data_IF_702786290162
#
_entry.id   IF_702786290162
#
_cell.length_a   1.000
_cell.length_b   1.000
_cell.length_c   1.000
_cell.angle_alpha   90.00
_cell.angle_beta   90.00
_cell.angle_gamma   90.00
#
_symmetry.space_group_name_H-M   'P 1'
#
loop_
_entity.id
_entity.type
_entity.pdbx_description
1 polymer ?
#
# COMPACT_ATOMS: atom_id res chain seq x y z
N UNK A 1 -7.49 18.47 30.03
CA UNK A 1 -7.47 16.91 30.89
C UNK A 1 -6.39 17.65 31.50
N UNK A 2 -6.73 18.44 32.33
CA UNK A 2 -5.99 19.71 34.04
C UNK A 2 -6.24 19.03 34.86
N UNK A 3 -6.87 17.77 34.97
CA UNK A 3 -7.72 17.74 36.55
C UNK A 3 -6.43 16.95 37.60
N UNK A 4 -6.04 16.49 37.15
CA UNK A 4 -4.26 15.30 37.44
C UNK A 4 -3.58 16.66 38.35
N UNK A 5 -3.47 17.85 37.58
CA UNK A 5 -2.63 19.40 38.10
C UNK A 5 -3.33 20.18 38.86
N UNK A 6 -4.61 19.63 39.53
CA UNK A 6 -5.53 20.41 40.21
C UNK A 6 -5.09 20.72 41.95
N UNK A 7 -4.28 20.00 42.19
CA UNK A 7 -3.88 20.13 43.79
C UNK A 7 -2.55 21.32 43.49
N UNK A 8 -1.64 20.72 42.56
CA UNK A 8 -0.53 21.76 42.20
C UNK A 8 -0.68 23.23 42.02
N UNK A 9 -1.90 23.19 41.38
CA UNK A 9 -2.69 24.70 41.14
C UNK A 9 -3.10 25.07 42.11
N UNK A 10 -3.77 24.19 43.02
CA UNK A 10 -3.94 25.04 44.62
C UNK A 10 -3.79 25.40 45.19
N UNK A 11 -1.92 24.79 45.20
CA UNK A 11 -0.65 24.58 45.96
C UNK A 11 0.14 25.92 45.41
N UNK A 12 0.15 25.87 44.36
CA UNK A 12 0.80 27.19 43.84
C UNK A 12 -0.12 28.24 44.18
N UNK A 13 -1.37 28.72 43.94
CA UNK A 13 -2.19 30.01 43.96
C UNK A 13 -2.13 29.81 45.71
N UNK A 14 -2.44 29.38 46.86
CA UNK A 14 -1.84 29.29 48.00
C UNK A 14 -1.13 29.71 48.48
N UNK A 15 0.26 30.10 47.67
CA UNK A 15 1.86 30.47 47.86
C UNK A 15 1.68 32.05 47.61
N UNK A 16 0.11 32.60 46.88
CA UNK A 16 0.38 33.59 46.66
C UNK A 16 1.40 34.57 45.86
N UNK A 17 1.70 33.98 45.26
CA UNK A 17 2.79 33.82 44.12
C UNK A 17 2.43 34.34 42.44
N UNK A 18 1.39 33.44 42.44
CA UNK A 18 0.87 33.63 41.17
C UNK A 18 -0.42 34.00 41.32
N UNK A 19 -1.36 34.86 40.03
CA UNK A 19 -2.29 35.36 40.25
C UNK A 19 -3.07 34.19 38.92
N UNK A 20 -4.15 33.98 39.25
CA UNK A 20 -5.07 33.24 38.35
C UNK A 20 -4.58 33.36 36.48
N UNK A 21 -4.48 34.48 35.91
CA UNK A 21 -3.99 34.31 34.87
C UNK A 21 -2.34 33.97 34.79
N UNK A 22 -1.73 34.24 35.31
CA UNK A 22 -0.29 33.78 35.64
C UNK A 22 -0.47 31.79 35.29
N UNK A 23 -0.95 31.33 36.30
CA UNK A 23 -1.60 29.85 36.56
C UNK A 23 -1.79 29.13 35.19
N UNK A 24 -2.85 30.23 34.52
CA UNK A 24 -3.40 29.37 33.21
C UNK A 24 -2.37 29.64 32.21
N UNK A 25 -1.37 30.14 32.24
CA UNK A 25 -0.18 30.47 31.59
C UNK A 25 0.95 29.51 31.74
N UNK A 26 1.21 29.07 33.19
CA UNK A 26 1.79 27.72 33.59
C UNK A 26 1.27 26.48 33.59
N UNK A 27 -0.05 26.44 33.03
CA UNK A 27 -0.52 25.02 33.06
C UNK A 27 -1.45 24.72 31.67
N UNK A 28 -0.63 25.67 30.82
CA UNK A 28 -1.28 25.73 29.34
C UNK A 28 -2.92 25.46 29.73
N UNK A 29 -3.65 26.69 30.43
CA UNK A 29 -5.40 26.38 30.33
C UNK A 29 -5.89 27.39 29.94
N UNK A 30 -7.15 27.57 29.90
CA UNK A 30 -7.96 28.98 29.80
C UNK A 30 -8.27 29.54 31.27
N UNK A 31 -8.57 30.90 31.70
CA UNK A 31 -8.10 31.45 33.20
C UNK A 31 -9.58 30.93 34.08
N UNK A 32 -10.59 30.45 33.16
CA UNK A 32 -11.48 30.06 33.26
C UNK A 32 -11.93 28.90 34.13
N UNK A 33 -10.98 27.90 33.65
CA UNK A 33 -10.33 26.73 34.03
C UNK A 33 -9.55 26.69 35.60
N UNK A 34 -8.52 27.43 35.57
CA UNK A 34 -8.44 27.64 37.11
C UNK A 34 -9.49 28.41 37.87
N UNK A 35 -10.10 29.19 38.08
CA UNK A 35 -11.24 29.77 38.59
C UNK A 35 -12.57 28.60 39.10
N UNK A 36 -12.75 27.82 37.96
CA UNK A 36 -12.89 26.17 37.98
C UNK A 36 -12.52 25.51 39.09
N UNK A 37 -11.09 25.39 38.96
CA UNK A 37 -10.68 24.51 39.89
C UNK A 37 -10.40 25.20 41.23
N UNK A 38 -10.27 26.23 41.51
CA UNK A 38 -10.12 27.32 42.57
C UNK A 38 -11.26 27.19 43.94
N UNK A 39 -12.51 27.36 42.80
CA UNK A 39 -13.39 27.10 43.50
C UNK A 39 -14.43 26.14 43.90
N UNK A 40 -13.97 24.77 43.39
CA UNK A 40 -13.74 23.54 43.75
C UNK A 40 -13.93 22.74 45.14
N UNK A 41 -13.78 22.00 45.93
CA UNK A 41 -13.36 21.64 47.06
C UNK A 41 -12.71 20.80 46.64
N UNK A 42 -11.53 19.81 47.28
CA UNK A 42 -10.68 18.84 47.43
C UNK A 42 -11.46 17.55 47.06
N UNK A 43 -12.81 17.15 47.94
CA UNK A 43 -14.01 16.23 47.65
C UNK A 43 -14.66 16.13 46.14
N UNK A 44 -14.65 17.77 46.04
CA UNK A 44 -15.33 17.46 44.97
C UNK A 44 -14.52 17.22 43.12
N UNK A 45 -13.33 17.19 43.61
CA UNK A 45 -12.25 17.18 42.57
C UNK A 45 -12.37 15.08 42.53
N UNK A 46 -12.45 14.59 43.94
CA UNK A 46 -12.59 13.14 43.76
C UNK A 46 -13.73 12.85 43.44
N UNK A 47 -14.57 13.66 43.92
CA UNK A 47 -16.36 13.18 43.20
C UNK A 47 -16.09 13.19 41.87
N UNK A 48 -15.38 14.57 40.97
CA UNK A 48 -16.08 14.46 39.71
C UNK A 48 -15.20 13.46 38.57
N UNK A 49 -13.81 13.19 39.38
CA UNK A 49 -13.31 11.68 39.04
C UNK A 49 -13.96 10.79 38.74
N UNK A 50 -14.64 10.48 39.78
CA UNK A 50 -15.59 9.15 40.59
C UNK A 50 -16.91 9.50 39.27
N UNK A 51 -17.23 10.34 39.30
CA UNK A 51 -18.39 10.89 38.24
C UNK A 51 -18.40 10.19 37.17
N UNK A 52 -17.21 10.22 36.70
CA UNK A 52 -16.81 9.66 34.90
C UNK A 52 -16.60 8.14 35.43
N UNK A 53 -16.46 7.16 36.37
CA UNK A 53 -15.91 6.20 36.82
C UNK A 53 -17.07 5.32 36.98
N UNK A 54 -17.82 5.88 38.09
CA UNK A 54 -19.14 5.53 38.28
C UNK A 54 -20.28 5.92 38.12
N UNK A 55 -20.93 5.48 36.66
CA UNK A 55 -22.26 6.03 36.04
C UNK A 55 -23.14 4.53 36.45
N UNK A 56 -23.53 5.42 38.14
CA UNK A 56 -24.38 4.14 38.68
C UNK A 56 -25.52 3.45 38.16
N UNK A 57 -25.77 4.06 36.93
CA UNK A 57 -26.83 3.51 36.06
C UNK A 57 -26.16 2.05 35.33
N UNK A 58 -24.87 2.22 34.93
CA UNK A 58 -24.47 0.93 34.33
C UNK A 58 -23.39 -0.15 35.26
N UNK A 59 -23.75 0.37 36.46
CA UNK A 59 -22.67 -0.51 37.35
C UNK A 59 -23.05 -1.70 37.59
N UNK A 60 -24.81 -2.81 37.66
CA UNK A 60 -25.77 -3.49 37.83
C UNK A 60 -25.30 -3.92 36.43
N UNK A 61 -24.84 -3.32 35.62
CA UNK A 61 -24.50 -4.03 34.02
C UNK A 61 -23.09 -4.53 33.72
N UNK A 62 -22.08 -4.02 34.56
CA UNK A 62 -20.88 -4.39 34.09
C UNK A 62 -20.21 -5.61 33.94
N UNK A 63 -20.56 -6.55 34.99
CA UNK A 63 -20.39 -8.37 34.89
C UNK A 63 -21.31 -8.69 33.60
N UNK A 64 -22.34 -7.97 33.31
CA UNK A 64 -22.77 -8.59 31.61
C UNK A 64 -22.22 -8.27 30.81
N UNK A 65 -21.54 -7.32 30.38
CA UNK A 65 -20.67 -6.42 29.49
C UNK A 65 -19.72 -7.05 29.26
N UNK A 66 -18.96 -7.53 30.75
CA UNK A 66 -17.30 -8.45 30.95
C UNK A 66 -17.80 -9.77 30.02
N UNK A 67 -18.79 -10.53 31.15
CA UNK A 67 -19.05 -11.58 30.64
C UNK A 67 -19.58 -11.99 28.95
N UNK A 68 -20.03 -11.02 28.53
CA UNK A 68 -20.09 -11.16 27.41
C UNK A 68 -18.66 -10.61 25.75
N UNK A 69 -18.18 -9.90 26.40
CA UNK A 69 -16.77 -9.12 25.99
C UNK A 69 -16.12 -10.46 25.99
N UNK A 70 -16.19 -11.19 27.21
CA UNK A 70 -15.17 -12.57 27.06
C UNK A 70 -15.32 -13.92 26.34
N UNK A 71 -16.50 -13.73 25.96
CA UNK A 71 -16.73 -14.86 24.92
C UNK A 71 -16.54 -14.25 23.10
N UNK A 72 -16.47 -12.96 23.07
CA UNK A 72 -16.60 -12.36 22.15
C UNK A 72 -16.27 -10.87 22.08
N UNK A 73 -15.80 -10.39 20.33
CA UNK A 73 -15.96 -8.88 20.22
C UNK A 73 -17.10 -8.72 19.54
N UNK A 74 -18.19 -8.12 20.88
CA UNK A 74 -19.34 -7.36 20.81
C UNK A 74 -19.58 -6.09 20.65
N UNK A 75 -20.52 -5.52 19.52
CA UNK A 75 -19.99 -4.37 19.76
C UNK A 75 -21.07 -4.10 20.42
N UNK A 76 -21.03 -2.37 20.80
CA UNK A 76 -21.29 -1.79 21.70
C UNK A 76 -23.15 -1.59 21.68
N UNK A 77 -23.48 -1.35 20.52
CA UNK A 77 -24.76 -1.71 19.78
C UNK A 77 -25.64 -2.67 20.39
N UNK A 78 -24.89 -3.59 20.05
CA UNK A 78 -25.84 -5.01 20.56
C UNK A 78 -25.78 -4.80 21.95
N UNK A 79 -24.83 -4.54 22.47
CA UNK A 79 -25.04 -4.70 24.27
C UNK A 79 -25.96 -3.70 24.91
N UNK A 80 -26.08 -2.55 24.39
CA UNK A 80 -26.66 -1.75 24.18
C UNK A 80 -28.55 -2.27 24.28
N UNK A 81 -28.99 -2.79 23.00
CA UNK A 81 -30.28 -3.71 22.51
C UNK A 81 -30.18 -4.52 23.89
N UNK A 82 -29.10 -5.32 24.03
CA UNK A 82 -29.80 -6.23 25.07
C UNK A 82 -29.84 -5.80 26.86
N UNK A 83 -29.05 -4.87 26.79
CA UNK A 83 -29.07 -4.02 28.03
C UNK A 83 -31.13 -3.73 28.21
N UNK A 84 -31.47 -3.00 26.73
CA UNK A 84 -32.70 -2.30 27.04
C UNK A 84 -33.68 -3.59 27.12
N UNK A 85 -33.59 -4.10 26.51
CA UNK A 85 -34.26 -5.65 26.94
C UNK A 85 -34.35 -6.09 27.93
N UNK A 86 -33.63 -5.76 28.82
CA UNK A 86 -33.46 -6.23 30.12
C UNK A 86 -34.00 -5.21 30.96
N UNK A 87 -34.72 -4.41 30.31
CA UNK A 87 -34.66 -3.06 31.24
C UNK A 87 -34.09 -1.79 31.24
N UNK A 88 -33.10 -1.66 31.15
CA UNK A 88 -32.00 -1.19 31.55
C UNK A 88 -32.45 0.59 31.07
N UNK A 89 -32.33 1.06 31.68
CA UNK A 89 -32.51 2.71 31.58
C UNK A 89 -31.30 3.85 31.31
N UNK A 90 -30.71 3.46 30.23
CA UNK A 90 -29.30 3.49 30.40
C UNK A 90 -29.04 4.66 28.51
N UNK A 91 -28.13 5.26 28.27
CA UNK A 91 -27.96 5.91 26.63
C UNK A 91 -27.20 4.96 26.46
N UNK A 92 -26.87 4.64 24.82
CA UNK A 92 -25.73 4.33 23.85
C UNK A 92 -24.86 4.88 24.45
N UNK A 93 -24.69 5.56 24.59
CA UNK A 93 -23.19 6.59 24.91
C UNK A 93 -22.76 6.51 25.80
N UNK A 94 -23.37 5.77 27.14
CA UNK A 94 -22.87 5.82 28.45
C UNK A 94 -22.47 3.79 28.09
N UNK A 95 -23.06 2.95 27.86
CA UNK A 95 -23.20 2.61 27.31
C UNK A 95 -21.62 1.71 26.32
N UNK A 96 -21.56 2.25 25.53
CA UNK A 96 -19.50 2.27 24.39
C UNK A 96 -18.71 3.00 25.56
N UNK A 97 -19.21 3.85 26.30
CA UNK A 97 -17.91 4.18 27.41
C UNK A 97 -17.58 3.00 28.19
N UNK A 98 -18.51 2.52 28.83
CA UNK A 98 -18.72 1.54 29.99
C UNK A 98 -18.07 0.36 28.66
N UNK A 99 -18.10 0.20 27.17
CA UNK A 99 -17.53 -1.51 26.50
C UNK A 99 -16.31 -1.19 26.44
N UNK A 100 -15.99 0.09 26.21
CA UNK A 100 -14.23 0.81 25.94
C UNK A 100 -13.65 0.53 26.88
N UNK A 101 -14.26 0.76 28.46
CA UNK A 101 -13.43 0.65 29.99
C UNK A 101 -13.37 -0.85 30.31
N UNK A 102 -14.34 -1.37 30.16
CA UNK A 102 -14.16 -3.22 30.15
C UNK A 102 -13.53 -3.66 29.11
N UNK A 103 -12.84 -3.26 28.28
CA UNK A 103 -12.02 -3.29 26.78
C UNK A 103 -11.18 -3.42 27.32
N UNK A 104 -10.85 -2.21 27.90
CA UNK A 104 -9.32 -2.19 28.23
C UNK A 104 -8.66 -2.45 29.55
N UNK A 105 -9.99 -2.71 30.70
CA UNK A 105 -9.73 -3.89 32.00
C UNK A 105 -9.19 -4.99 31.50
N UNK A 106 -9.93 -5.54 30.04
CA UNK A 106 -9.82 -6.99 29.78
C UNK A 106 -8.30 -7.19 29.11
N UNK A 107 -7.25 -6.44 28.67
CA UNK A 107 -6.77 -6.10 27.87
C UNK A 107 -7.50 -6.34 26.02
N UNK A 108 -8.47 -6.71 26.19
CA UNK A 108 -9.31 -6.77 24.56
C UNK A 108 -8.57 -5.62 24.00
N UNK A 109 -8.06 -4.81 24.33
CA UNK A 109 -7.12 -3.78 23.27
C UNK A 109 -6.66 -4.35 22.29
N UNK A 110 -7.28 -4.40 20.96
CA UNK A 110 -6.69 -5.23 20.14
C UNK A 110 -5.02 -5.28 19.55
N UNK A 111 -4.94 -5.96 20.15
CA UNK A 111 -3.27 -6.48 20.00
C UNK A 111 -2.93 -6.00 18.28
N UNK A 112 -2.60 -4.51 18.24
CA UNK A 112 -1.79 -3.99 16.83
C UNK A 112 -0.67 -4.69 16.75
N UNK A 113 -0.98 -5.53 15.59
CA UNK A 113 0.01 -6.14 14.38
C UNK A 113 0.57 -5.23 14.23
N UNK A 114 1.95 -4.83 14.44
CA UNK A 114 2.72 -3.96 14.07
C UNK A 114 3.70 -5.06 13.44
N UNK A 115 4.32 -4.24 12.08
CA UNK A 115 5.41 -5.26 11.13
C UNK A 115 6.78 -4.56 11.46
N UNK A 116 7.50 -5.40 11.10
CA UNK A 116 9.23 -5.15 11.15
C UNK A 116 9.05 -3.95 9.68
N UNK A 117 10.17 -2.95 9.52
CA UNK A 117 10.67 -2.02 8.88
C UNK A 117 10.58 -2.79 7.40
N UNK A 118 9.68 -2.28 6.08
CA UNK A 118 10.06 -3.28 4.96
C UNK A 118 9.62 -4.79 4.82
N UNK A 119 8.85 -5.35 6.00
CA UNK A 119 8.47 -6.51 6.11
C UNK A 119 7.00 -6.48 5.48
N UNK A 120 6.08 -5.92 5.48
CA UNK A 120 4.92 -6.23 4.81
C UNK A 120 4.42 -4.20 4.60
N UNK A 121 3.60 -4.92 2.87
CA UNK A 121 2.58 -4.00 2.89
C UNK A 121 1.21 -4.83 2.52
N UNK A 122 0.17 -3.82 3.08
CA UNK A 122 -1.60 -4.13 2.79
C UNK A 122 -2.17 -3.63 1.79
N UNK A 123 -2.71 -3.97 0.85
CA UNK A 123 -3.42 -4.02 -0.33
C UNK A 123 -4.89 -4.16 -0.44
N UNK A 124 -5.77 -3.36 -0.36
CA UNK A 124 -7.36 -3.66 -0.71
C UNK A 124 -7.86 -2.72 -1.74
N UNK A 125 -9.11 -2.86 -2.27
CA UNK A 125 -10.05 -2.18 -2.91
C UNK A 125 -11.02 -1.85 -2.17
N UNK A 126 -11.60 -0.52 -2.57
CA UNK A 126 -12.83 0.07 -2.36
C UNK A 126 -14.08 0.82 -3.18
N UNK A 127 -14.49 0.08 -3.26
CA UNK A 127 -15.79 0.27 -3.82
C UNK A 127 -17.04 2.11 -3.66
N UNK A 128 -16.59 2.67 -4.34
CA UNK A 128 -17.57 4.10 -4.81
C UNK A 128 -18.71 3.89 -5.40
N UNK A 129 -19.33 3.18 -4.10
CA UNK A 129 -20.73 3.32 -5.35
C UNK A 129 -21.39 5.13 -5.50
N UNK A 130 -21.83 5.18 -6.50
CA UNK A 130 -22.78 5.97 -7.09
C UNK A 130 -21.82 7.43 -7.66
N UNK A 131 -20.36 6.82 -7.70
CA UNK A 131 -19.20 7.75 -8.35
C UNK A 131 -18.88 7.21 -9.86
N UNK A 132 -18.40 8.04 -10.27
CA UNK A 132 -18.40 7.40 -12.36
C UNK A 132 -17.04 8.56 -12.77
N UNK A 133 -16.14 7.73 -13.68
CA UNK A 133 -15.40 8.45 -14.71
C UNK A 133 -15.68 8.24 -16.00
N UNK A 134 -15.77 9.06 -16.56
CA UNK A 134 -15.36 9.25 -18.02
C UNK A 134 -14.16 8.44 -18.53
N UNK A 135 -14.30 7.76 -19.38
CA UNK A 135 -13.49 6.87 -20.20
C UNK A 135 -14.15 6.64 -21.61
N UNK A 136 -13.37 7.10 -22.30
CA UNK A 136 -13.49 6.96 -24.06
C UNK A 136 -15.17 7.54 -24.50
N UNK A 137 -15.15 8.37 -23.58
CA UNK A 137 -16.64 9.35 -23.93
C UNK A 137 -17.80 8.58 -22.99
N UNK A 138 -17.58 7.33 -22.01
CA UNK A 138 -18.63 6.62 -21.52
C UNK A 138 -18.51 6.62 -19.75
N UNK A 139 -19.76 6.61 -19.09
CA UNK A 139 -19.44 7.01 -17.65
C UNK A 139 -19.20 5.47 -17.08
N UNK A 140 -18.30 5.40 -16.37
CA UNK A 140 -17.65 3.69 -15.68
C UNK A 140 -17.70 4.05 -14.47
N UNK A 141 -18.28 3.08 -13.75
CA UNK A 141 -17.75 2.41 -11.96
C UNK A 141 -16.80 3.07 -11.96
N UNK A 142 -17.12 4.11 -10.37
CA UNK A 142 -15.05 4.14 -9.70
C UNK A 142 -14.57 3.35 -8.36
N UNK A 143 -13.26 3.13 -8.59
CA UNK A 143 -12.93 2.09 -7.91
C UNK A 143 -11.82 2.85 -7.23
N UNK A 144 -11.08 2.43 -6.12
CA UNK A 144 -9.80 2.97 -5.84
C UNK A 144 -8.91 1.84 -5.47
N UNK A 145 -8.00 1.39 -5.68
CA UNK A 145 -6.89 0.57 -5.08
C UNK A 145 -6.03 1.43 -3.93
N UNK A 146 -5.84 0.85 -2.76
CA UNK A 146 -4.95 1.15 -1.67
C UNK A 146 -3.55 0.23 -1.08
N UNK A 147 -2.96 0.91 -1.06
CA UNK A 147 -1.16 0.00 -0.45
C UNK A 147 -1.02 0.85 0.35
N UNK A 148 -0.47 0.38 1.86
CA UNK A 148 -0.05 0.91 2.83
C UNK A 148 1.30 0.39 3.09
N UNK A 149 2.47 0.82 3.99
CA UNK A 149 3.67 0.36 4.00
C UNK A 149 3.24 -0.04 5.54
N UNK A 150 3.15 -1.28 6.04
CA UNK A 150 3.12 -1.87 7.51
C UNK A 150 3.99 -1.28 8.36
N UNK A 151 5.16 -0.45 8.36
CA UNK A 151 5.78 0.49 9.77
C UNK A 151 5.73 1.94 9.03
N UNK A 152 5.63 1.73 8.19
CA UNK A 152 6.34 3.54 7.95
C UNK A 152 4.79 4.12 7.98
N UNK A 153 3.54 3.76 7.71
CA UNK A 153 2.14 4.20 7.53
C UNK A 153 2.81 4.94 5.80
N UNK A 154 2.98 4.88 5.06
CA UNK A 154 3.20 5.37 3.80
C UNK A 154 2.18 4.50 3.35
N UNK A 155 1.58 5.95 1.96
CA UNK A 155 0.33 5.18 1.81
C UNK A 155 0.05 5.51 0.22
N UNK A 156 -0.73 5.13 -0.91
CA UNK A 156 -0.84 5.23 -1.65
C UNK A 156 -2.43 4.80 -2.12
N UNK A 157 -2.81 5.65 -3.09
CA UNK A 157 -3.83 5.69 -3.67
C UNK A 157 -4.11 6.14 -5.12
N UNK A 158 -5.32 4.95 -5.69
CA UNK A 158 -5.23 5.26 -7.13
C UNK A 158 -6.76 4.83 -7.81
N UNK A 159 -7.33 5.99 -8.60
CA UNK A 159 -8.45 5.28 -8.83
C UNK A 159 -8.35 4.71 -10.09
N UNK A 160 -9.44 3.68 -10.23
CA UNK A 160 -9.70 2.99 -11.85
C UNK A 160 -11.16 2.84 -11.90
N UNK A 161 -11.68 2.40 -13.01
CA UNK A 161 -12.81 2.11 -13.50
C UNK A 161 -13.19 0.21 -13.60
N UNK A 162 -12.31 -0.47 -13.56
CA UNK A 162 -12.36 -1.84 -13.57
C UNK A 162 -11.20 -2.15 -12.24
N UNK A 163 -11.45 -3.40 -11.72
CA UNK A 163 -10.39 -4.46 -10.86
C UNK A 163 -10.64 -5.89 -11.59
N UNK A 164 -9.76 -5.27 -12.42
CA UNK A 164 -8.83 -6.93 -13.39
C UNK A 164 -8.06 -7.06 -12.84
N UNK A 165 -6.99 -8.26 -12.80
CA UNK A 165 -5.77 -8.61 -12.50
C UNK A 165 -4.85 -7.64 -13.41
N UNK A 166 -5.17 -6.95 -14.54
CA UNK A 166 -3.99 -6.27 -15.26
C UNK A 166 -3.95 -4.58 -14.54
N UNK A 167 -5.23 -4.28 -14.39
CA UNK A 167 -5.05 -2.81 -13.29
C UNK A 167 -5.03 -3.10 -11.80
N UNK A 168 -4.65 -4.25 -11.09
CA UNK A 168 -4.36 -4.19 -9.90
C UNK A 168 -2.61 -4.64 -9.87
N UNK A 169 -2.00 -5.02 -10.82
CA UNK A 169 -0.51 -4.70 -11.25
C UNK A 169 -0.35 -3.54 -12.20
N UNK A 170 -0.61 -2.98 -12.71
CA UNK A 170 -0.68 -1.22 -13.00
C UNK A 170 -0.14 -0.70 -11.52
N UNK A 171 -1.69 -0.62 -10.60
CA UNK A 171 -1.84 -0.20 -9.28
C UNK A 171 -0.62 -0.25 -8.03
N UNK A 172 -0.17 -1.82 -8.12
CA UNK A 172 0.76 -2.41 -7.30
C UNK A 172 2.25 -1.15 -7.63
N UNK A 173 2.27 -1.59 -9.01
CA UNK A 173 3.62 -1.05 -9.50
C UNK A 173 3.86 0.51 -9.65
N UNK A 174 2.64 0.93 -9.63
CA UNK A 174 2.64 2.70 -9.28
C UNK A 174 2.63 3.01 -8.43
N UNK A 175 2.14 1.82 -7.25
CA UNK A 175 2.39 2.10 -5.62
C UNK A 175 4.05 2.07 -5.46
N UNK A 176 4.72 1.17 -5.85
CA UNK A 176 6.03 0.81 -5.88
C UNK A 176 6.84 1.51 -5.92
N UNK A 177 6.45 2.34 -7.14
CA UNK A 177 7.46 3.31 -7.87
C UNK A 177 7.19 4.64 -6.79
N UNK A 178 5.76 5.13 -6.22
CA UNK A 178 5.86 5.91 -5.44
C UNK A 178 6.75 5.73 -4.26
N UNK A 179 6.75 4.63 -3.64
CA UNK A 179 7.60 4.23 -2.76
C UNK A 179 8.79 4.58 -2.75
N UNK A 180 9.38 4.09 -3.87
CA UNK A 180 11.14 4.13 -4.17
C UNK A 180 11.27 2.44 -3.94
N UNK A 181 10.16 1.40 -3.65
CA UNK A 181 10.95 0.39 -3.43
C UNK A 181 9.81 -0.85 -3.49
N UNK A 182 10.10 -1.76 -2.93
CA UNK A 182 9.66 -3.21 -2.72
C UNK A 182 10.03 -3.74 -1.39
N UNK A 183 8.39 -3.86 -0.29
CA UNK A 183 8.20 -4.66 0.10
C UNK A 183 8.90 -5.87 0.37
N UNK A 184 8.96 -6.88 1.80
CA UNK A 184 9.21 -7.97 1.39
C UNK A 184 8.04 -9.55 0.92
N UNK A 185 6.80 -8.78 1.64
CA UNK A 185 5.62 -9.31 1.24
C UNK A 185 4.61 -8.26 1.36
N UNK A 186 3.62 -8.45 0.64
CA UNK A 186 2.25 -7.68 0.70
C UNK A 186 0.91 -8.76 0.83
N UNK A 187 0.18 -8.30 1.89
CA UNK A 187 -0.93 -8.90 2.30
C UNK A 187 -2.20 -8.49 1.51
N UNK A 188 -2.87 -9.79 0.73
CA UNK A 188 -4.14 -9.40 -0.05
C UNK A 188 -5.24 -9.86 0.45
N UNK A 189 -6.31 -9.46 0.43
CA UNK A 189 -7.70 -10.23 0.68
C UNK A 189 -8.24 -11.94 -0.29
N UNK A 190 -8.88 -12.58 0.10
CA UNK A 190 -8.88 -13.34 -1.33
C UNK A 190 -9.64 -13.03 -2.14
N UNK A 191 -9.03 -11.57 -2.86
CA UNK A 191 -9.51 -10.79 -4.41
C UNK A 191 -9.40 -12.31 -5.36
N UNK A 192 -10.18 -11.94 -6.55
CA UNK A 192 -10.17 -13.07 -7.53
C UNK A 192 -9.12 -12.66 -8.52
N UNK A 193 -8.35 -11.69 -8.34
CA UNK A 193 -7.13 -11.15 -9.25
C UNK A 193 -5.85 -11.45 -8.89
N UNK A 194 -6.13 -12.34 -7.12
CA UNK A 194 -4.81 -13.02 -7.19
C UNK A 194 -5.04 -14.19 -6.68
N UNK A 195 -6.35 -14.61 -6.40
CA UNK A 195 -7.06 -16.49 -6.21
C UNK A 195 -7.48 -16.70 -7.22
N UNK A 196 -6.99 -17.48 -8.14
CA UNK A 196 -8.32 -18.53 -9.24
C UNK A 196 -8.74 -19.15 -8.80
N UNK A 197 -8.78 -19.90 -7.61
CA UNK A 197 -9.64 -21.05 -7.41
C UNK A 197 -9.40 -21.21 -5.26
N UNK A 198 -10.33 -21.34 -4.98
CA UNK A 198 -10.22 -21.91 -3.40
C UNK A 198 -10.65 -23.13 -3.37
N UNK A 199 -10.03 -24.32 -3.60
CA UNK A 199 -10.30 -25.45 -3.38
C UNK A 199 -10.55 -25.92 -1.79
N UNK A 200 -11.74 -26.83 -1.70
CA UNK A 200 -12.07 -27.09 -0.36
C UNK A 200 -11.73 -29.05 -0.85
N UNK A 201 -10.45 -29.00 0.31
CA UNK A 201 -10.31 -30.29 -0.05
C UNK A 201 -10.75 -30.77 1.88
N UNK A 202 -11.87 -31.70 1.76
CA UNK A 202 -11.87 -32.76 2.93
C UNK A 202 -12.39 -31.82 4.60
N UNK A 203 -11.57 -30.82 4.73
CA UNK A 203 -11.47 -30.11 6.12
C UNK A 203 -11.46 -29.13 5.75
N UNK A 204 -12.74 -28.65 6.44
CA UNK A 204 -13.09 -27.03 6.63
C UNK A 204 -11.76 -26.11 6.94
N UNK A 205 -10.94 -26.21 7.33
CA UNK A 205 -9.66 -25.80 7.83
C UNK A 205 -8.57 -25.20 6.58
N UNK A 206 -8.82 -26.36 5.79
CA UNK A 206 -7.39 -26.83 4.70
C UNK A 206 -8.25 -25.81 3.38
N UNK A 207 -8.03 -24.88 3.13
CA UNK A 207 -8.28 -24.30 1.77
C UNK A 207 -7.15 -24.11 0.84
N UNK A 208 -6.73 -25.09 -0.12
CA UNK A 208 -5.56 -24.33 -1.04
C UNK A 208 -6.07 -23.46 -1.55
N UNK A 209 -5.78 -22.82 -2.07
CA UNK A 209 -5.86 -21.70 -2.60
C UNK A 209 -4.57 -21.27 -4.21
N UNK A 210 -5.54 -21.65 -5.16
CA UNK A 210 -4.62 -21.11 -6.62
C UNK A 210 -4.43 -19.64 -7.22
N UNK A 211 -3.16 -19.28 -6.73
CA UNK A 211 -2.40 -17.85 -7.31
C UNK A 211 -3.06 -18.06 -8.78
N UNK A 212 -3.10 -16.38 -9.06
CA UNK A 212 -3.56 -16.50 -10.38
C UNK A 212 -1.77 -16.46 -11.27
N UNK A 213 -1.46 -17.24 -12.27
CA UNK A 213 -0.30 -17.06 -12.85
C UNK A 213 0.51 -16.01 -13.38
N UNK A 214 -0.66 -15.28 -14.14
CA UNK A 214 0.30 -13.51 -14.26
C UNK A 214 0.39 -12.93 -13.08
N UNK A 215 -0.40 -12.84 -12.07
CA UNK A 215 -0.48 -12.37 -11.28
C UNK A 215 1.14 -12.79 -10.05
N UNK A 216 1.20 -13.97 -10.06
CA UNK A 216 2.95 -14.87 -9.51
C UNK A 216 3.84 -14.21 -9.50
N UNK A 217 3.92 -14.45 -11.52
CA UNK A 217 5.14 -13.55 -12.22
C UNK A 217 5.32 -12.55 -12.14
N UNK A 218 4.29 -11.31 -11.90
CA UNK A 218 4.30 -10.04 -11.37
C UNK A 218 5.08 -10.33 -10.18
N UNK A 219 4.47 -10.81 -9.03
CA UNK A 219 5.17 -10.52 -7.30
C UNK A 219 6.00 -11.37 -7.77
N UNK A 220 6.92 -12.56 -8.68
CA UNK A 220 8.81 -13.05 -8.47
C UNK A 220 8.88 -11.53 -9.01
N UNK A 221 9.01 -10.92 -10.49
CA UNK A 221 9.39 -10.34 -10.88
C UNK A 221 10.12 -9.18 -10.39
N UNK A 222 8.98 -8.48 -8.84
CA UNK A 222 9.33 -7.08 -8.35
C UNK A 222 9.67 -7.89 -7.23
N UNK A 223 9.60 -9.32 -6.64
CA UNK A 223 10.34 -10.27 -5.92
C UNK A 223 9.85 -9.59 -4.33
N UNK A 224 8.17 -9.81 -4.23
CA UNK A 224 7.90 -9.89 -2.98
C UNK A 224 6.70 -11.12 -3.01
N UNK A 225 6.68 -11.53 -1.79
CA UNK A 225 5.93 -12.61 -0.83
C UNK A 225 4.47 -12.55 -1.19
N UNK A 226 3.56 -12.86 -1.91
CA UNK A 226 1.90 -13.42 -1.65
C UNK A 226 1.59 -13.21 -0.63
N UNK A 227 0.89 -12.68 0.24
CA UNK A 227 0.59 -12.82 1.44
C UNK A 227 -1.09 -13.01 1.48
N UNK A 228 -1.97 -13.82 1.68
CA UNK A 228 -3.35 -14.31 1.79
C UNK A 228 -3.74 -14.16 2.85
N UNK A 229 -4.78 -12.86 3.39
CA UNK A 229 -5.36 -12.81 4.43
C UNK A 229 -6.25 -13.98 4.91
N UNK A 230 -5.96 -14.31 6.29
CA UNK A 230 -6.34 -15.55 6.86
C UNK A 230 -8.04 -15.28 7.07
N UNK A 231 -8.57 -16.38 6.59
CA UNK A 231 -10.42 -16.13 6.51
C UNK A 231 -10.92 -15.90 8.20
N UNK A 232 -11.94 -14.93 8.71
CA UNK A 232 -12.26 -14.54 10.07
C UNK A 232 -11.54 -13.93 10.94
N UNK A 233 -10.13 -13.14 10.17
CA UNK A 233 -9.08 -12.67 11.09
C UNK A 233 -9.05 -11.24 10.68
N UNK A 234 -9.95 -10.49 10.60
CA UNK A 234 -10.75 -8.75 10.18
C UNK A 234 -9.02 -8.15 11.10
N UNK A 235 -8.47 -8.70 11.82
CA UNK A 235 -7.44 -7.94 12.64
C UNK A 235 -5.81 -7.77 12.11
N UNK A 236 -5.60 -8.67 10.58
CA UNK A 236 -4.69 -8.35 10.29
C UNK A 236 -4.67 -7.65 9.57
N UNK A 237 -5.82 -6.83 8.38
CA UNK A 237 -5.95 -5.95 7.33
C UNK A 237 -6.09 -4.76 8.33
N UNK A 238 -6.22 -4.62 9.23
CA UNK A 238 -6.50 -3.06 9.77
C UNK A 238 -5.87 -1.99 9.61
N UNK A 239 -4.82 -2.27 8.97
CA UNK A 239 -4.34 -1.18 8.92
C UNK A 239 -4.99 -0.79 7.27
N UNK A 240 -5.06 -0.90 6.46
CA UNK A 240 -5.86 -0.68 5.22
C UNK A 240 -6.76 -0.24 5.08
N UNK A 241 -7.90 -1.16 6.14
CA UNK A 241 -9.24 -0.52 6.29
C UNK A 241 -9.33 0.33 7.01
N UNK A 242 -8.43 1.35 8.02
CA UNK A 242 -8.77 2.02 8.63
C UNK A 242 -7.96 3.49 7.40
N UNK A 243 -7.04 3.41 6.73
CA UNK A 243 -6.59 4.03 5.60
C UNK A 243 -8.13 4.07 4.55
N UNK A 244 -8.58 3.40 4.62
CA UNK A 244 -9.58 3.91 2.87
C UNK A 244 -10.64 4.45 4.03
N UNK A 245 -11.03 4.25 5.08
CA UNK A 245 -11.78 4.86 5.84
C UNK A 245 -11.78 6.60 6.19
N UNK A 246 -10.62 6.32 6.72
CA UNK A 246 -10.10 7.96 6.44
C UNK A 246 -9.96 8.85 5.42
N UNK A 247 -9.90 7.89 3.93
CA UNK A 247 -9.90 8.62 2.70
C UNK A 247 -11.20 8.43 2.43
N UNK A 248 -12.30 7.89 2.63
CA UNK A 248 -13.63 8.40 2.71
C UNK A 248 -14.20 9.32 3.11
N UNK A 249 -13.53 9.89 4.46
CA UNK A 249 -13.96 10.85 5.13
C UNK A 249 -13.47 12.15 4.75
N UNK A 250 -11.87 12.29 4.52
CA UNK A 250 -11.35 13.31 4.51
C UNK A 250 -10.59 14.01 2.81
N UNK A 251 -10.89 12.71 1.67
CA UNK A 251 -10.82 12.94 0.25
C UNK A 251 -12.29 12.97 -0.45
N UNK A 252 -13.16 12.39 -0.39
CA UNK A 252 -14.68 12.15 -1.07
C UNK A 252 -15.48 13.34 -0.57
N UNK A 253 -15.58 13.82 0.49
CA UNK A 253 -16.63 14.85 0.83
C UNK A 253 -16.00 16.32 -0.13
N UNK A 254 -14.52 17.12 -0.66
CA UNK A 254 -14.11 17.68 -1.20
C UNK A 254 -14.21 17.53 -3.19
N UNK A 255 -14.81 16.34 -3.12
CA UNK A 255 -15.62 16.24 -4.72
C UNK A 255 -16.59 16.99 -4.98
N UNK A 256 -16.36 17.90 -6.14
CA UNK A 256 -17.39 18.95 -6.28
C UNK A 256 -18.37 18.03 -7.16
N UNK A 257 -18.20 16.86 -7.65
CA UNK A 257 -19.50 16.05 -8.54
C UNK A 257 -18.84 14.67 -7.60
N UNK A 258 -20.15 14.13 -8.12
CA UNK A 258 -20.26 12.32 -7.53
C UNK A 258 -20.05 11.75 -9.15
N UNK A 259 -20.11 12.16 -10.46
CA UNK A 259 -20.22 11.88 -11.76
C UNK A 259 -19.97 12.00 -12.52
N UNK A 260 -19.23 11.68 -13.72
CA UNK A 260 -18.56 12.67 -14.24
C UNK A 260 -16.79 12.63 -14.63
N UNK A 261 -16.37 12.10 -13.72
CA UNK A 261 -15.26 12.79 -13.48
C UNK A 261 -13.80 12.58 -14.57
N UNK A 262 -12.55 13.01 -15.09
CA UNK A 262 -11.88 13.07 -15.38
C UNK A 262 -10.84 11.57 -14.76
N UNK A 263 -10.57 10.59 -14.88
CA UNK A 263 -9.73 9.82 -14.43
C UNK A 263 -8.16 10.56 -14.13
N UNK A 264 -7.96 10.91 -14.70
CA UNK A 264 -6.52 11.29 -14.56
C UNK A 264 -6.80 12.73 -13.73
N UNK A 265 -7.28 13.84 -13.85
CA UNK A 265 -7.37 14.80 -13.14
C UNK A 265 -7.99 13.83 -11.38
N UNK A 266 -8.79 12.85 -11.57
CA UNK A 266 -8.83 12.33 -10.21
C UNK A 266 -7.90 12.03 -9.10
N UNK A 267 -7.14 11.40 -10.22
CA UNK A 267 -5.78 10.59 -9.58
C UNK A 267 -4.40 11.36 -9.22
N UNK A 268 -4.64 12.66 -9.93
CA UNK A 268 -3.78 13.64 -9.83
C UNK A 268 -4.17 14.71 -8.17
N UNK A 269 -5.60 14.43 -8.11
CA UNK A 269 -5.85 14.93 -6.93
C UNK A 269 -5.86 13.86 -5.36
N UNK A 270 -5.93 12.52 -6.04
CA UNK A 270 -5.60 11.56 -5.09
C UNK A 270 -3.83 11.56 -4.38
N UNK A 271 -3.02 11.79 -5.95
CA UNK A 271 -1.55 11.80 -5.16
C UNK A 271 -1.44 12.98 -4.43
N UNK A 272 -1.70 14.45 -4.68
CA UNK A 272 -1.56 15.63 -4.29
C UNK A 272 -2.22 14.92 -2.17
N UNK A 273 -3.60 14.41 -2.31
CA UNK A 273 -3.93 14.30 -1.18
C UNK A 273 -3.10 12.90 0.08
N UNK A 274 -2.57 11.95 -1.40
CA UNK A 274 -1.20 11.06 -0.80
C UNK A 274 -0.10 11.95 0.17
N UNK A 275 0.42 12.83 -0.58
CA UNK A 275 1.68 13.50 -0.90
C UNK A 275 1.16 13.78 0.83
N UNK A 276 0.29 15.13 1.13
CA UNK A 276 -0.20 15.84 2.08
C UNK A 276 -0.67 14.87 3.31
N UNK A 277 -0.85 14.05 3.18
CA UNK A 277 -1.35 12.93 4.31
C UNK A 277 0.00 12.13 5.09
N UNK A 278 0.76 11.54 4.43
CA UNK A 278 2.13 11.01 3.78
C UNK A 278 2.93 12.18 5.19
N UNK A 279 2.93 13.39 4.41
CA UNK A 279 3.83 14.51 4.99
C UNK A 279 2.94 15.01 6.76
N UNK A 280 1.88 14.51 6.96
CA UNK A 280 1.57 15.22 8.45
C UNK A 280 1.78 13.74 9.13
N UNK A 281 1.65 14.42 10.38
CA UNK A 281 1.96 13.10 11.61
C UNK A 281 0.71 12.34 11.97
N UNK A 282 1.24 10.84 11.92
CA UNK A 282 0.51 10.09 11.82
C UNK A 282 0.01 9.75 13.28
N UNK A 283 -1.34 9.69 14.07
CA UNK A 283 -1.54 9.41 15.26
C UNK A 283 -1.26 8.28 15.80
N UNK A 284 -0.77 7.06 15.28
CA UNK A 284 -0.85 5.68 15.88
C UNK A 284 1.02 6.21 16.18
N UNK A 285 1.87 6.40 14.86
CA UNK A 285 3.26 6.65 15.19
C UNK A 285 3.72 7.31 15.67
N UNK A 286 2.94 8.37 16.00
CA UNK A 286 3.38 9.77 16.13
C UNK A 286 4.34 10.56 15.32
N UNK A 287 4.95 10.08 14.23
CA UNK A 287 5.84 10.74 13.10
C UNK A 287 4.73 11.02 11.84
N UNK A 288 5.87 11.17 11.08
CA UNK A 288 5.36 11.28 9.69
C UNK A 288 5.60 10.39 8.75
N UNK A 289 4.48 9.98 7.99
CA UNK A 289 4.72 8.58 7.55
C UNK A 289 6.24 8.38 6.50
N UNK A 290 6.45 9.99 5.56
CA UNK A 290 7.53 10.00 4.71
C UNK A 290 9.10 10.14 5.40
N UNK A 291 8.93 10.44 6.45
CA UNK A 291 10.04 10.30 7.20
C UNK A 291 10.68 9.33 7.73
N UNK A 292 10.02 7.74 7.99
CA UNK A 292 9.84 7.06 8.57
C UNK A 292 10.01 6.21 6.95
N UNK A 293 9.60 6.47 5.84
CA UNK A 293 10.13 5.81 4.71
C UNK A 293 11.27 4.92 4.36
N UNK A 294 12.65 6.00 4.71
CA UNK A 294 13.66 5.46 4.37
C UNK A 294 13.90 4.29 5.54
N UNK A 295 13.82 4.41 6.49
CA UNK A 295 13.90 3.00 7.54
C UNK A 295 13.49 1.58 7.08
N UNK A 296 12.28 1.91 6.04
CA UNK A 296 11.94 0.52 5.78
C UNK A 296 12.83 -0.49 5.11
N UNK A 297 13.99 0.52 4.38
CA UNK A 297 14.71 -0.21 3.88
C UNK A 297 14.04 -1.46 2.54
N UNK A 298 13.32 -0.96 1.55
CA UNK A 298 12.71 -0.97 0.85
C UNK A 298 13.61 -1.56 -0.49
N UNK A 299 13.54 -3.31 -1.13
CA UNK A 299 14.55 -3.62 -2.06
C UNK A 299 14.20 -2.86 -3.24
N UNK A 300 15.52 -2.71 -4.20
CA UNK A 300 15.45 -1.48 -5.19
C UNK A 300 14.07 -2.08 -6.48
N UNK A 301 13.67 -0.65 -7.28
CA UNK A 301 12.58 -1.58 -8.27
C UNK A 301 13.82 -2.24 -9.58
N UNK A 302 12.83 -2.72 -10.22
CA UNK A 302 13.65 -3.35 -11.50
C UNK A 302 13.80 -1.82 -12.31
N UNK A 303 14.71 -1.95 -13.34
CA UNK A 303 14.05 -0.80 -14.35
C UNK A 303 13.54 -0.75 -15.15
N UNK A 304 13.20 -1.47 -15.40
CA UNK A 304 11.90 -2.00 -16.38
C UNK A 304 10.92 -2.16 -16.03
N UNK A 305 9.77 -1.41 -16.17
CA UNK A 305 8.52 -1.60 -15.68
C UNK A 305 7.59 -3.26 -16.50
N UNK A 306 6.99 -4.00 -14.94
CA UNK A 306 6.76 -5.42 -15.76
C UNK A 306 5.26 -4.96 -15.91
N UNK A 307 5.09 -4.95 -17.90
CA UNK A 307 3.77 -5.27 -18.81
C UNK A 307 4.13 -5.74 -19.87
N UNK A 308 3.21 -6.19 -20.02
CA UNK A 308 3.05 -7.21 -21.73
C UNK A 308 3.79 -6.50 -22.69
N UNK A 309 4.58 -5.34 -22.25
CA UNK A 309 5.57 -5.19 -23.56
C UNK A 309 7.02 -5.21 -23.18
N UNK A 310 7.28 -6.20 -21.96
CA UNK A 310 8.33 -6.50 -21.79
C UNK A 310 8.49 -7.99 -22.79
N UNK A 311 7.14 -8.35 -23.41
CA UNK A 311 7.17 -9.76 -23.80
C UNK A 311 7.80 -9.68 -25.27
N UNK A 312 8.67 -10.77 -25.37
CA UNK A 312 9.31 -10.13 -26.77
C UNK A 312 9.18 -11.43 -27.17
N UNK A 313 9.34 -11.29 -29.16
CA UNK A 313 9.24 -12.65 -29.81
C UNK A 313 10.90 -12.71 -30.98
N UNK A 314 11.18 -13.94 -31.12
CA UNK A 314 12.54 -13.96 -31.89
C UNK A 314 11.96 -13.66 -32.90
N UNK A 315 12.35 -12.97 -33.81
CA UNK A 315 12.46 -12.96 -35.67
C UNK A 315 13.08 -14.07 -36.34
N UNK A 316 12.92 -14.26 -37.64
CA UNK A 316 13.60 -15.20 -38.04
C UNK A 316 14.66 -15.52 -38.10
N UNK A 317 15.33 -14.21 -38.26
CA UNK A 317 16.78 -13.49 -38.53
C UNK A 317 17.42 -13.12 -37.04
N UNK A 318 17.13 -14.12 -36.03
CA UNK A 318 17.08 -13.94 -34.48
C UNK A 318 17.61 -12.41 -33.98
N UNK A 319 16.42 -11.33 -34.86
CA UNK A 319 16.15 -10.41 -33.95
C UNK A 319 14.71 -9.72 -33.11
N UNK A 320 15.37 -9.22 -32.28
CA UNK A 320 14.44 -8.82 -30.90
C UNK A 320 13.97 -7.44 -30.91
N UNK A 321 12.87 -7.04 -31.22
CA UNK A 321 12.35 -5.69 -30.95
C UNK A 321 11.44 -5.63 -29.46
N UNK A 322 12.58 -4.67 -28.93
CA UNK A 322 11.97 -4.26 -27.58
C UNK A 322 11.79 -3.00 -27.64
N UNK A 323 10.80 -2.01 -26.91
CA UNK A 323 10.95 -0.38 -26.48
C UNK A 323 11.13 0.30 -27.92
N UNK A 324 11.13 -0.37 -29.10
CA UNK A 324 11.67 0.59 -30.42
C UNK A 324 13.12 0.33 -30.41
N UNK A 325 13.89 -0.55 -29.92
CA UNK A 325 14.80 -0.97 -30.37
C UNK A 325 15.50 -2.69 -30.90
N UNK A 326 16.08 -2.66 -31.53
CA UNK A 326 16.51 -4.08 -31.97
C UNK A 326 17.84 -4.50 -31.35
N UNK A 327 17.32 -5.98 -30.85
CA UNK A 327 18.62 -6.65 -30.27
C UNK A 327 18.60 -7.55 -31.41
N UNK A 328 20.36 -8.20 -30.93
CA UNK A 328 20.02 -10.10 -31.83
C UNK A 328 20.40 -10.79 -30.78
N UNK A 329 19.78 -12.04 -30.99
CA UNK A 329 19.94 -13.48 -30.21
C UNK A 329 20.20 -14.51 -30.86
N UNK A 330 20.61 -15.66 -30.84
CA UNK A 330 20.68 -16.88 -31.46
C UNK A 330 19.60 -17.08 -32.43
N UNK A 331 19.99 -17.37 -33.37
CA UNK A 331 19.37 -17.63 -34.62
C UNK A 331 17.98 -18.94 -34.39
N UNK A 332 18.87 -20.12 -34.05
CA UNK A 332 18.28 -21.57 -33.52
C UNK A 332 16.79 -20.99 -32.56
N UNK A 333 16.61 -19.63 -31.69
CA UNK A 333 15.34 -18.99 -31.06
C UNK A 333 14.38 -18.84 -31.80
N UNK A 334 14.49 -19.07 -32.83
CA UNK A 334 13.91 -18.10 -33.97
C UNK A 334 12.22 -18.97 -33.78
N UNK A 335 11.17 -17.57 -33.21
CA UNK A 335 9.87 -18.01 -33.31
C UNK A 335 9.24 -18.41 -31.34
N UNK A 336 9.84 -18.70 -30.45
CA UNK A 336 10.15 -18.20 -29.17
C UNK A 336 9.49 -17.05 -29.14
N UNK A 337 8.88 -17.19 -27.99
CA UNK A 337 8.99 -15.94 -26.69
C UNK A 337 9.51 -15.69 -26.06
N UNK A 338 9.58 -15.06 -25.06
CA UNK A 338 10.26 -14.35 -24.07
C UNK A 338 10.25 -13.27 -23.49
N UNK A 339 10.75 -12.47 -22.11
CA UNK A 339 10.66 -11.86 -21.16
C UNK A 339 11.96 -11.41 -21.35
N UNK A 340 12.15 -9.50 -20.99
CA UNK A 340 13.07 -8.61 -21.07
C UNK A 340 12.76 -8.43 -19.67
N UNK A 341 14.18 -8.42 -19.00
CA UNK A 341 14.24 -8.15 -17.41
C UNK A 341 15.87 -7.48 -17.40
N UNK A 342 16.05 -6.67 -16.49
CA UNK A 342 17.39 -5.93 -16.33
C UNK A 342 17.83 -6.52 -15.27
N UNK A 343 19.60 -6.44 -14.98
CA UNK A 343 20.02 -6.68 -13.67
C UNK A 343 21.18 -5.68 -13.75
N UNK A 344 21.19 -4.51 -13.31
CA UNK A 344 22.35 -3.72 -12.91
C UNK A 344 22.72 -3.05 -13.75
N UNK A 345 21.42 -2.53 -14.53
CA UNK A 345 21.51 -1.49 -16.07
C UNK A 345 21.79 -2.61 -17.32
N UNK A 346 21.87 -3.81 -17.12
CA UNK A 346 22.58 -5.19 -18.48
C UNK A 346 20.71 -6.15 -18.83
N UNK A 347 20.71 -5.61 -19.86
CA UNK A 347 19.67 -6.10 -20.32
C UNK A 347 19.04 -7.71 -20.81
N UNK A 348 18.74 -8.46 -19.96
CA UNK A 348 18.66 -10.04 -20.70
C UNK A 348 16.99 -10.31 -20.92
N UNK A 349 17.17 -11.16 -21.92
CA UNK A 349 15.66 -12.43 -21.93
C UNK A 349 15.92 -13.66 -21.86
N UNK A 350 14.48 -14.04 -20.60
CA UNK A 350 14.66 -15.19 -20.76
C UNK A 350 13.74 -16.01 -22.10
N UNK A 351 14.20 -16.36 -22.66
CA UNK A 351 13.40 -17.47 -24.19
C UNK A 351 14.09 -18.30 -23.95
N UNK A 352 12.71 -19.36 -23.77
CA UNK A 352 12.36 -20.48 -24.12
C UNK A 352 13.77 -21.14 -22.74
N UNK A 353 13.28 -20.95 -21.81
CA UNK A 353 14.32 -21.00 -20.77
C UNK A 353 15.70 -21.15 -20.32
N UNK A 354 16.30 -20.11 -21.74
CA UNK A 354 17.43 -19.65 -21.88
C UNK A 354 17.62 -17.98 -21.47
N UNK A 355 18.86 -17.68 -20.76
CA UNK A 355 18.93 -16.52 -20.45
C UNK A 355 19.63 -16.10 -21.15
N UNK A 356 19.37 -14.70 -22.39
CA UNK A 356 20.45 -14.32 -23.32
C UNK A 356 20.38 -12.97 -23.17
N UNK A 357 22.28 -12.73 -23.27
CA UNK A 357 22.24 -11.29 -23.39
C UNK A 357 21.72 -10.17 -24.48
N UNK A 358 20.98 -8.73 -24.22
CA UNK A 358 20.72 -7.96 -24.86
C UNK A 358 21.18 -6.65 -24.92
N UNK A 359 22.14 -6.61 -24.42
CA UNK A 359 23.08 -5.44 -24.22
C UNK A 359 23.33 -4.33 -22.64
N UNK A 360 23.77 -3.50 -22.52
CA UNK A 360 23.95 -2.63 -21.66
C UNK A 360 23.07 -1.00 -21.73
N UNK A 361 22.33 -0.56 -21.31
CA UNK A 361 21.71 1.11 -21.10
C UNK A 361 22.71 1.51 -22.28
N UNK A 362 24.08 1.65 -22.01
CA UNK A 362 24.85 2.69 -23.07
C UNK A 362 25.24 2.20 -24.22
N UNK A 363 25.00 1.28 -24.51
CA UNK A 363 25.50 0.92 -26.00
C UNK A 363 24.46 1.49 -26.98
N UNK A 364 25.23 1.91 -28.06
CA UNK A 364 24.27 2.39 -29.29
C UNK A 364 23.14 1.58 -29.71
N UNK A 365 22.60 2.04 -30.09
CA UNK A 365 21.13 0.88 -30.32
C UNK A 365 20.79 1.50 -32.00
N UNK A 366 20.55 0.43 -32.41
CA UNK A 366 20.48 0.31 -34.09
C UNK A 366 19.14 0.88 -34.16
N UNK A 367 18.87 2.13 -34.72
CA UNK A 367 17.75 2.43 -34.56
C UNK A 367 16.79 2.32 -36.56
N UNK A 368 16.30 1.68 -36.53
CA UNK A 368 16.00 1.37 -37.84
C UNK A 368 15.03 2.76 -38.16
N UNK A 369 15.39 3.24 -39.28
CA UNK A 369 14.49 4.30 -39.93
C UNK A 369 13.13 3.59 -40.17
N UNK A 370 12.15 4.19 -40.25
CA UNK A 370 11.08 3.75 -40.84
C UNK A 370 11.10 3.75 -42.09
N UNK A 371 11.19 3.16 -43.19
CA UNK A 371 11.08 3.57 -44.46
C UNK A 371 9.99 3.34 -44.59
N UNK A 372 8.82 5.37 -45.00
CA UNK A 372 7.90 5.03 -45.24
C UNK A 372 7.31 4.43 -46.76
N UNK A 373 6.87 3.11 -47.24
CA UNK A 373 6.62 2.47 -48.09
C UNK A 373 6.23 3.83 -49.56
N UNK A 374 6.51 5.02 -49.78
CA UNK A 374 6.57 5.43 -51.20
C UNK A 374 7.07 4.57 -52.17
N UNK A 375 5.84 3.68 -52.75
CA UNK A 375 6.01 2.94 -54.36
C UNK A 375 7.34 3.68 -54.85
N UNK A 376 8.19 4.06 -55.02
CA UNK A 376 8.70 4.08 -56.73
C UNK A 376 9.71 2.66 -57.07
N UNK A 377 8.96 2.02 -57.95
CA UNK A 377 10.00 1.61 -59.11
C UNK A 377 11.32 2.09 -59.34
N UNK A 378 12.64 1.91 -59.01
CA UNK A 378 13.97 1.92 -60.09
C UNK A 378 14.63 0.79 -59.49
N UNK A 379 15.47 0.67 -60.87
CA UNK A 379 16.27 -0.22 -60.48
C UNK A 379 17.28 -0.39 -59.91
N UNK A 380 18.43 -1.71 -59.96
CA UNK A 380 18.98 -1.90 -58.99
C UNK A 380 20.75 -0.64 -59.20
N UNK A 381 21.32 -1.27 -58.13
CA UNK A 381 22.78 -1.09 -57.43
C UNK A 381 22.81 -1.52 -56.40
N UNK A 382 23.85 -2.67 -56.32
CA UNK A 382 24.43 -2.74 -55.09
C UNK A 382 25.44 -2.00 -54.19
N UNK A 383 25.14 -1.67 -53.46
CA UNK A 383 26.35 -1.10 -52.63
C UNK A 383 26.69 -1.77 -51.32
N UNK A 384 28.28 -1.49 -51.21
CA UNK A 384 29.08 -2.53 -50.16
C UNK A 384 28.41 -1.65 -49.31
N UNK A 385 28.32 -2.68 -47.98
CA UNK A 385 29.00 -2.24 -46.93
C UNK A 385 30.11 -1.85 -45.93
N UNK A 386 30.27 -0.87 -45.76
CA UNK A 386 31.91 -0.69 -44.76
C UNK A 386 31.46 -1.36 -43.76
N UNK A 387 32.42 -2.36 -43.14
CA UNK A 387 32.45 -2.79 -41.40
C UNK A 387 32.87 -1.57 -40.84
N UNK A 388 32.26 -1.25 -39.77
CA UNK A 388 32.61 -0.42 -38.40
C UNK A 388 33.39 -1.57 -37.57
N UNK A 389 34.37 -0.25 -37.33
CA UNK A 389 35.67 -1.28 -36.49
C UNK A 389 35.10 -1.30 -35.08
N UNK A 390 35.49 -2.59 -34.46
CA UNK A 390 35.65 -3.67 -32.99
C UNK A 390 35.89 -2.32 -31.92
N UNK A 391 35.14 -1.79 -31.08
CA UNK A 391 35.18 -1.41 -29.23
C UNK A 391 34.92 -2.64 -28.23
N UNK A 392 34.98 -4.13 -28.81
CA UNK A 392 34.82 -4.99 -27.88
C UNK A 392 35.78 -5.29 -26.45
N UNK A 393 37.05 -4.99 -26.87
CA UNK A 393 37.92 -5.98 -26.63
C UNK A 393 38.27 -5.35 -24.86
N UNK A 394 37.32 -4.61 -24.21
CA UNK A 394 36.83 -3.75 -22.57
C UNK A 394 36.22 -4.48 -22.07
N UNK A 395 35.42 -5.29 -22.56
CA UNK A 395 33.95 -5.98 -22.07
C UNK A 395 34.71 -7.39 -21.72
N UNK A 396 35.38 -8.05 -22.04
CA UNK A 396 35.80 -9.58 -22.29
C UNK A 396 36.60 -9.89 -20.76
N UNK A 397 37.40 -8.65 -20.23
CA UNK A 397 38.21 -8.81 -19.12
C UNK A 397 37.01 -8.95 -17.82
N UNK A 398 35.77 -8.24 -17.65
CA UNK A 398 35.20 -8.41 -16.24
C UNK A 398 34.12 -9.19 -16.02
N UNK A 399 33.19 -9.95 -17.32
CA UNK A 399 32.63 -10.76 -17.71
C UNK A 399 33.06 -12.17 -16.60
N UNK A 400 33.85 -13.12 -16.60
CA UNK A 400 34.45 -13.83 -15.35
C UNK A 400 34.30 -13.76 -14.26
N UNK A 401 34.83 -12.68 -13.94
CA UNK A 401 34.22 -11.47 -12.46
C UNK A 401 32.71 -11.71 -11.65
N UNK A 402 31.98 -11.54 -12.51
CA UNK A 402 30.74 -11.38 -12.39
C UNK A 402 29.48 -12.49 -13.20
N UNK A 403 30.17 -13.42 -12.89
CA UNK A 403 29.25 -14.74 -13.50
C UNK A 403 29.79 -15.82 -13.31
N UNK A 404 30.86 -16.21 -12.74
CA UNK A 404 31.27 -17.62 -12.50
C UNK A 404 31.04 -18.88 -13.48
N UNK A 405 31.64 -19.02 -14.34
CA UNK A 405 31.80 -20.80 -15.29
C UNK A 405 30.22 -20.53 -15.88
N UNK A 406 29.65 -19.54 -16.33
CA UNK A 406 28.43 -19.85 -17.06
C UNK A 406 29.51 -19.46 -18.54
N UNK A 407 29.53 -20.87 -19.04
CA UNK A 407 30.12 -21.05 -20.47
C UNK A 407 29.09 -19.92 -21.54
N UNK A 408 29.34 -18.74 -21.76
CA UNK A 408 28.94 -17.75 -22.40
C UNK A 408 29.72 -18.52 -24.19
N UNK A 409 29.24 -18.91 -24.86
CA UNK A 409 29.67 -19.08 -26.59
C UNK A 409 29.55 -17.68 -26.86
N UNK A 410 30.80 -16.52 -26.43
CA UNK A 410 30.72 -15.47 -27.09
C UNK A 410 30.75 -15.54 -29.03
N UNK A 411 31.18 -16.48 -29.21
CA UNK A 411 31.92 -16.14 -31.01
C UNK A 411 30.54 -16.47 -31.69
N UNK A 412 29.43 -17.16 -31.30
CA UNK A 412 27.84 -16.87 -32.24
C UNK A 412 27.35 -15.83 -32.43
N UNK A 413 27.44 -14.75 -31.21
CA UNK A 413 26.89 -13.67 -31.19
C UNK A 413 27.48 -12.20 -32.02
N UNK A 414 28.73 -12.61 -32.92
CA UNK A 414 29.65 -11.52 -33.35
C UNK A 414 30.43 -12.20 -34.71
N UNK A 415 29.51 -13.23 -35.36
CA UNK A 415 29.26 -13.32 -36.80
C UNK A 415 28.30 -13.24 -37.88
#
# INVERSE_FOLDING_TARGET
MITFEAPAIRADFRTGLYTKAELARKYNCHPETITNILNRTEDQDVYARTKHLDNLLIMPYLDYIRGLLKKGNVQATVIYQKLIEMGAIISLSTVSRAVKRVKHELNLSAIRYETAPGQQAQADWADFRGYTATVDGYERPLHAFFLILGHSRMRYVEFVTEMTTASLIRCIENALNYFGGTPKEILFDNMPQVVNRCLREGHPHQLERELVPEFTSFADYYGFDIVLARIRRPQEKGKVERSVGYFKDSFIPFLDKKTGHDLNELNDLARKWCDKVNSNIHGTTGEKPIDRLPLEGLRKLPSIPYYEENTIKVQRDGSVHFRGRVYRVDESLAGCSGQVYDLEDTLFAKIDGHSCFLGTRDLPVYIRKRYSRTKQTVHGQKRRMHKASSKASSLEKWLPRLYGDVKMNWRACNA
#
